data_IF_154350822150
#
_entry.id   IF_154350822150
#
_cell.length_a   1.000
_cell.length_b   1.000
_cell.length_c   1.000
_cell.angle_alpha   90.00
_cell.angle_beta   90.00
_cell.angle_gamma   90.00
#
_symmetry.space_group_name_H-M   'P 1'
#
loop_
_entity.id
_entity.type
_entity.pdbx_description
1 polymer ?
#
# COMPACT_ATOMS: atom_id res chain seq x y z
N UNK A 1 -2.74 2.33 15.36
CA UNK A 1 -2.81 2.41 14.03
C UNK A 1 -3.13 1.08 13.07
N UNK A 2 -3.49 1.16 12.06
CA UNK A 2 -4.01 0.27 11.19
C UNK A 2 -3.43 -0.02 10.00
N UNK A 3 -2.27 -0.54 9.44
CA UNK A 3 -2.05 -0.58 7.93
C UNK A 3 -2.24 -1.32 7.10
N UNK A 4 -2.86 -1.55 5.91
CA UNK A 4 -3.77 -2.26 4.94
C UNK A 4 -2.68 -2.39 3.67
N UNK A 5 -1.89 -3.57 3.54
CA UNK A 5 -1.21 -3.93 1.82
C UNK A 5 -2.20 -4.75 1.07
N UNK A 6 -2.15 -4.16 -0.45
CA UNK A 6 -2.60 -4.77 -1.65
C UNK A 6 -1.70 -5.16 -2.63
N UNK A 7 -1.11 -6.06 -2.39
CA UNK A 7 0.20 -6.53 -3.33
C UNK A 7 1.73 -7.04 -2.36
N UNK A 8 1.54 -8.05 -2.09
CA UNK A 8 2.94 -8.33 -1.15
C UNK A 8 4.26 -8.88 -2.48
N UNK A 9 4.51 -7.85 -2.99
CA UNK A 9 6.06 -8.43 -4.03
C UNK A 9 7.00 -7.62 -2.99
N UNK A 10 8.11 -7.62 -3.93
CA UNK A 10 9.38 -6.96 -3.85
C UNK A 10 9.01 -5.52 -3.26
N UNK A 11 8.54 -4.61 -3.45
CA UNK A 11 8.17 -3.22 -3.21
C UNK A 11 7.45 -3.30 -1.69
N UNK A 12 6.05 -4.16 -1.85
CA UNK A 12 5.28 -3.67 -0.96
C UNK A 12 5.46 -4.62 0.31
N UNK A 13 6.33 -5.84 0.42
CA UNK A 13 6.87 -6.61 1.08
C UNK A 13 7.64 -5.81 2.05
N UNK A 14 9.15 -5.05 1.64
CA UNK A 14 10.04 -4.03 1.94
C UNK A 14 9.40 -2.99 2.95
N UNK A 15 8.15 -2.56 2.08
CA UNK A 15 7.65 -1.65 3.34
C UNK A 15 6.92 -2.17 4.28
N UNK A 16 6.44 -3.29 3.92
CA UNK A 16 5.69 -4.24 5.28
C UNK A 16 7.05 -4.19 6.14
N UNK A 17 7.96 -4.87 6.27
CA UNK A 17 8.82 -4.75 6.81
C UNK A 17 9.42 -4.09 7.28
N UNK A 18 9.69 -2.59 6.94
CA UNK A 18 10.55 -1.43 7.38
C UNK A 18 8.78 -0.97 8.51
N UNK A 19 7.85 -0.89 8.21
CA UNK A 19 6.82 -0.74 8.72
C UNK A 19 6.49 -1.32 10.45
N UNK A 20 7.11 -3.16 9.51
CA UNK A 20 7.13 -3.68 11.45
C UNK A 20 8.49 -3.41 12.34
N UNK A 21 9.37 -2.80 11.56
CA UNK A 21 10.51 -2.82 12.13
C UNK A 21 10.40 -1.37 12.76
N UNK A 22 10.23 -0.18 12.52
CA UNK A 22 9.92 0.88 12.79
C UNK A 22 8.71 1.08 13.92
N UNK A 23 7.65 0.62 13.16
CA UNK A 23 6.44 0.84 14.25
C UNK A 23 6.26 -0.95 14.75
N UNK A 24 6.24 -1.32 15.34
CA UNK A 24 6.39 -2.72 15.86
C UNK A 24 4.91 -3.33 16.36
N UNK A 25 4.37 -2.14 17.31
CA UNK A 25 3.27 -2.40 17.72
C UNK A 25 1.57 -1.75 16.71
N UNK A 26 2.13 -1.45 15.70
CA UNK A 26 1.35 -1.24 14.26
C UNK A 26 0.43 -3.03 13.88
N UNK A 27 -0.82 -2.80 13.87
CA UNK A 27 -1.53 -3.72 12.97
C UNK A 27 -1.24 -3.59 11.57
N UNK A 28 -0.86 -5.00 10.99
CA UNK A 28 -0.74 -4.78 9.41
C UNK A 28 -1.56 -6.17 8.89
N UNK A 29 -2.30 -5.54 7.90
CA UNK A 29 -3.25 -6.66 7.39
C UNK A 29 -2.43 -6.67 5.38
N UNK A 30 -2.70 -7.60 4.97
CA UNK A 30 -2.32 -7.64 3.55
C UNK A 30 -3.58 -8.86 2.79
N UNK A 31 -3.61 -7.64 1.66
CA UNK A 31 -4.42 -8.95 0.61
C UNK A 31 -3.31 -9.33 -0.72
N UNK A 32 -3.42 -9.99 -1.36
CA UNK A 32 -2.21 -10.52 -2.08
C UNK A 32 -2.66 -11.32 -3.31
N UNK A 33 -3.33 -11.58 -4.41
CA UNK A 33 -3.33 -12.37 -5.11
C UNK A 33 -2.16 -13.89 -4.97
N UNK A 34 -1.02 -13.40 -4.47
CA UNK A 34 -0.28 -14.83 -4.27
C UNK A 34 -0.55 -14.90 -2.85
N UNK A 35 -1.12 -16.43 -2.37
CA UNK A 35 -1.39 -16.31 -1.41
C UNK A 35 -0.23 -17.03 -0.24
N UNK A 36 0.95 -17.79 -1.21
CA UNK A 36 2.15 -18.21 -0.37
C UNK A 36 2.90 -16.79 -0.09
N UNK A 37 3.34 -15.52 -0.50
CA UNK A 37 4.09 -14.57 -0.21
C UNK A 37 2.81 -14.08 1.05
N UNK A 38 1.71 -14.09 1.40
CA UNK A 38 0.74 -13.62 2.41
C UNK A 38 1.51 -14.69 4.00
N UNK A 39 0.89 -15.81 3.40
CA UNK A 39 1.06 -16.82 4.29
C UNK A 39 2.96 -16.72 5.00
N UNK A 40 3.72 -16.96 3.78
CA UNK A 40 4.94 -16.37 4.32
C UNK A 40 5.18 -15.25 5.22
N UNK A 41 4.63 -14.07 4.81
CA UNK A 41 4.57 -12.66 5.55
C UNK A 41 3.95 -12.89 6.81
N UNK A 42 3.32 -13.66 6.93
CA UNK A 42 2.52 -14.00 8.27
C UNK A 42 3.71 -14.60 9.49
N UNK A 43 4.16 -15.70 8.62
CA UNK A 43 5.07 -16.63 9.68
C UNK A 43 6.13 -16.45 9.67
N UNK A 44 6.74 -14.93 9.37
CA UNK A 44 7.84 -14.37 9.38
C UNK A 44 7.54 -13.00 10.62
N UNK A 45 6.17 -12.73 10.63
CA UNK A 45 5.83 -12.27 11.77
C UNK A 45 5.56 -10.89 11.04
N UNK A 46 5.94 -10.69 9.87
CA UNK A 46 5.73 -8.90 9.23
C UNK A 46 4.51 -8.70 9.26
N UNK A 47 3.42 -9.41 9.09
CA UNK A 47 1.95 -8.84 9.06
C UNK A 47 1.21 -9.61 10.50
N UNK A 48 0.05 -8.94 10.51
CA UNK A 48 -0.19 -9.86 11.52
C UNK A 48 -1.62 -10.93 10.43
N UNK A 49 -1.75 -10.39 9.66
CA UNK A 49 -2.95 -11.49 8.89
C UNK A 49 -3.07 -11.40 7.63
N UNK A 50 -3.48 -12.18 6.74
CA UNK A 50 -3.97 -12.13 4.97
C UNK A 50 -5.11 -11.85 5.11
N UNK A 51 -5.24 -11.36 4.19
CA UNK A 51 -7.28 -10.79 3.91
C UNK A 51 -7.00 -11.38 2.31
N UNK A 52 -8.43 -12.85 2.36
CA UNK A 52 -8.80 -13.13 1.52
C UNK A 52 -9.22 -12.45 0.16
N UNK A 53 -10.11 -11.13 0.34
CA UNK A 53 -10.63 -10.70 -0.64
C UNK A 53 -10.94 -9.13 0.01
N UNK A 54 -10.67 -7.95 -1.07
CA UNK A 54 -10.53 -6.21 -0.21
C UNK A 54 -12.64 -6.36 0.67
N UNK A 55 -12.13 -6.50 1.25
CA UNK A 55 -13.60 -6.15 2.65
C UNK A 55 -13.44 -5.44 3.61
N UNK A 56 -14.72 -5.08 4.52
CA UNK A 56 -14.75 -4.67 5.91
C UNK A 56 -13.38 -4.83 6.77
N UNK A 57 -12.53 -5.65 6.65
CA UNK A 57 -10.67 -5.42 7.46
C UNK A 57 -10.45 -4.10 6.86
N UNK A 58 -10.60 -3.45 5.44
CA UNK A 58 -9.63 -2.45 5.03
C UNK A 58 -9.95 -0.99 5.86
N UNK A 59 -11.68 -0.88 6.49
CA UNK A 59 -12.67 0.07 6.88
C UNK A 59 -11.69 0.85 7.69
N UNK A 60 -11.35 0.07 8.99
CA UNK A 60 -10.35 1.25 9.43
C UNK A 60 -8.99 0.97 9.77
N UNK A 61 -8.54 0.80 8.45
CA UNK A 61 -6.80 1.01 8.20
C UNK A 61 -7.17 2.74 8.62
N UNK A 62 -5.72 3.39 8.88
CA UNK A 62 -5.47 4.85 8.52
C UNK A 62 -4.43 4.80 7.59
N UNK A 63 -3.73 3.69 6.74
CA UNK A 63 -2.73 3.71 5.63
C UNK A 63 -3.31 2.50 4.95
N UNK A 64 -3.20 2.96 3.67
CA UNK A 64 -3.24 1.65 2.58
C UNK A 64 -2.37 1.83 1.55
N UNK A 65 -1.52 0.97 1.63
CA UNK A 65 -0.35 0.76 0.25
C UNK A 65 -0.95 -0.26 -0.90
N UNK A 66 -1.38 0.30 -1.85
CA UNK A 66 -1.56 -0.43 -3.66
C UNK A 66 0.23 -0.46 -3.75
N UNK A 67 0.17 -1.91 -3.37
CA UNK A 67 1.67 -2.77 -4.15
C UNK A 67 1.20 -3.65 -5.30
N UNK A 68 -0.06 -3.84 -5.43
CA UNK A 68 -0.07 -4.59 -7.17
C UNK A 68 0.30 -3.55 -8.35
N UNK A 69 0.38 -4.43 -9.41
CA UNK A 69 0.50 -4.05 -10.50
C UNK A 69 -0.34 -2.73 -10.65
N UNK A 70 0.28 -1.61 -11.72
CA UNK A 70 -0.59 -0.43 -11.73
C UNK A 70 -2.08 -0.60 -12.40
N UNK A 71 -1.76 -1.07 -13.58
CA UNK A 71 -3.75 -1.92 -13.93
C UNK A 71 -4.42 -2.97 -13.25
N UNK A 72 -4.16 -3.20 -11.96
CA UNK A 72 -5.09 -3.92 -11.15
C UNK A 72 -5.23 -2.57 -9.98
N UNK A 73 -4.90 -1.63 -9.64
CA UNK A 73 -4.76 -0.57 -8.81
C UNK A 73 -6.25 -0.24 -8.76
N UNK A 74 -6.43 -0.39 -10.00
CA UNK A 74 -8.01 0.60 -10.58
C UNK A 74 -8.93 0.07 -9.73
N UNK A 75 -8.95 -1.11 -10.05
CA UNK A 75 -9.77 -2.27 -9.18
C UNK A 75 -10.06 -2.26 -7.60
N UNK A 76 -8.86 -1.67 -7.44
CA UNK A 76 -8.58 -1.62 -6.29
C UNK A 76 -8.96 -0.92 -5.35
N UNK A 77 -8.91 0.47 -5.94
CA UNK A 77 -9.55 1.56 -5.68
C UNK A 77 -11.06 1.76 -6.04
N UNK A 78 -11.70 1.13 -6.84
CA UNK A 78 -13.12 0.82 -6.55
C UNK A 78 -13.88 -0.31 -5.43
N UNK A 79 -13.09 -1.11 -5.36
CA UNK A 79 -13.23 -2.19 -3.81
C UNK A 79 -12.91 -1.20 -2.47
N UNK A 80 -12.30 -0.26 -2.23
CA UNK A 80 -12.18 0.24 -1.32
C UNK A 80 -13.27 1.81 -1.23
N UNK A 81 -13.45 1.93 -2.25
CA UNK A 81 -14.03 3.93 -1.82
C UNK A 81 -15.48 3.03 -1.23
N UNK A 82 -16.20 2.21 -1.31
CA UNK A 82 -17.09 1.73 -0.09
C UNK A 82 -16.77 1.52 0.89
N UNK A 83 -15.78 0.71 1.20
CA UNK A 83 -15.20 0.78 2.68
C UNK A 83 -14.10 2.20 3.85
N UNK A 84 -13.64 2.53 2.93
CA UNK A 84 -12.66 3.17 3.89
C UNK A 84 -12.89 4.83 4.20
N UNK A 85 -12.77 5.20 5.48
CA UNK A 85 -13.43 6.11 6.06
C UNK A 85 -12.50 7.54 5.29
N UNK A 86 -13.18 8.78 5.71
CA UNK A 86 -12.45 9.80 5.13
C UNK A 86 -11.32 10.13 5.75
N UNK A 87 -10.70 9.78 6.78
CA UNK A 87 -9.64 10.22 6.95
C UNK A 87 -7.99 8.85 6.59
N UNK A 88 -8.68 8.02 6.32
CA UNK A 88 -7.26 7.38 5.39
C UNK A 88 -7.31 7.55 4.26
N UNK A 89 -5.61 7.37 4.53
CA UNK A 89 -4.86 7.45 3.27
C UNK A 89 -4.37 6.36 2.22
N UNK A 90 -4.58 6.14 1.12
CA UNK A 90 -4.32 5.28 0.25
C UNK A 90 -3.13 6.18 -0.81
N UNK A 91 -2.19 5.18 -0.35
CA UNK A 91 -1.07 5.44 -1.77
C UNK A 91 -0.75 4.31 -2.65
N UNK A 92 0.11 4.68 -3.33
CA UNK A 92 0.33 3.43 -4.71
C UNK A 92 1.97 3.55 -4.49
N UNK A 93 2.25 2.55 -5.24
CA UNK A 93 3.96 2.43 -4.94
C UNK A 93 4.37 2.32 -6.87
N UNK A 94 3.12 2.61 -8.33
CA UNK A 94 3.55 2.40 -9.48
C UNK A 94 4.73 3.71 -9.80
N UNK A 95 5.62 2.96 -11.05
CA UNK A 95 6.56 4.35 -11.74
C UNK A 95 5.76 5.16 -12.49
N UNK A 96 4.19 4.94 -12.71
CA UNK A 96 3.37 5.88 -13.57
C UNK A 96 2.37 6.54 -13.06
N UNK A 97 1.74 7.69 -12.93
CA UNK A 97 1.09 8.39 -12.08
C UNK A 97 -0.48 8.70 -13.08
N UNK A 98 -0.47 9.14 -14.34
CA UNK A 98 -1.40 9.31 -15.09
C UNK A 98 -3.05 8.67 -14.80
N UNK A 99 -2.66 6.97 -15.14
CA UNK A 99 -3.77 6.52 -14.99
C UNK A 99 -4.44 6.54 -13.47
N UNK A 100 -4.01 6.42 -13.03
CA UNK A 100 -4.11 5.95 -11.72
C UNK A 100 -5.03 7.25 -11.03
N UNK A 101 -4.30 8.68 -10.91
CA UNK A 101 -5.00 9.77 -10.61
C UNK A 101 -6.11 10.30 -11.52
N UNK A 102 -6.13 9.70 -12.76
CA UNK A 102 -7.21 9.56 -13.67
C UNK A 102 -8.51 9.01 -12.55
N UNK A 103 -8.10 7.91 -12.08
CA UNK A 103 -8.91 6.77 -11.66
C UNK A 103 -9.61 7.40 -10.43
N UNK A 104 -8.58 7.93 -9.84
CA UNK A 104 -8.90 8.41 -8.17
C UNK A 104 -9.72 9.87 -8.54
N UNK A 105 -9.66 10.52 -9.45
CA UNK A 105 -10.58 11.94 -9.85
C UNK A 105 -11.90 11.16 -10.18
N UNK A 106 -11.81 10.44 -10.92
CA UNK A 106 -13.50 9.49 -11.58
C UNK A 106 -14.02 9.06 -10.45
N UNK A 107 -13.24 8.55 -9.45
CA UNK A 107 -13.79 7.75 -7.86
C UNK A 107 -14.15 9.07 -7.19
N UNK A 108 -14.18 10.45 -6.81
CA UNK A 108 -13.99 11.77 -5.69
C UNK A 108 -12.94 10.80 -4.90
N UNK A 109 -12.31 10.36 -4.96
CA UNK A 109 -11.03 9.89 -3.75
C UNK A 109 -9.64 10.85 -3.51
N UNK A 110 -9.97 11.77 -4.23
CA UNK A 110 -8.82 12.33 -4.01
C UNK A 110 -8.18 13.11 -3.16
N UNK A 111 -9.17 13.18 -2.23
CA UNK A 111 -9.17 13.48 -0.15
C UNK A 111 -8.20 12.75 0.20
N UNK A 112 -8.84 11.44 -0.52
CA UNK A 112 -7.73 9.95 0.54
C UNK A 112 -6.45 9.44 -0.49
N UNK A 113 -5.88 10.46 -1.12
CA UNK A 113 -4.70 9.20 -2.35
C UNK A 113 -3.49 10.09 -1.93
N UNK A 114 -2.68 10.16 -1.86
CA UNK A 114 -1.41 10.66 -2.10
C UNK A 114 -0.39 9.70 -3.36
N UNK A 115 -0.76 9.78 -4.24
CA UNK A 115 0.58 9.31 -5.37
C UNK A 115 1.78 8.28 -4.72
N UNK A 116 2.32 7.76 -4.64
CA UNK A 116 3.57 7.07 -4.24
C UNK A 116 4.60 6.53 -5.40
N UNK A 117 5.82 6.81 -5.22
CA UNK A 117 7.07 5.97 -5.98
C UNK A 117 8.44 5.70 -5.43
N UNK A 118 8.64 4.61 -4.91
CA UNK A 118 9.76 4.31 -3.46
C UNK A 118 10.83 4.54 -5.14
N UNK A 119 11.96 5.04 -4.83
CA UNK A 119 13.13 5.04 -6.34
C UNK A 119 14.01 4.15 -5.81
N UNK A 120 13.73 2.79 -5.89
CA UNK A 120 13.82 1.44 -5.11
C UNK A 120 13.44 0.21 -5.81
N UNK A 121 14.41 -0.87 -6.28
CA UNK A 121 13.68 -1.99 -6.76
C UNK A 121 15.16 -2.93 -7.20
N UNK A 122 15.07 -3.53 -7.57
CA UNK A 122 15.93 -4.40 -7.87
C UNK A 122 15.01 -5.42 -8.83
N UNK A 123 16.26 -6.39 -10.08
CA UNK A 123 15.90 -7.30 -11.05
C UNK A 123 15.08 -7.95 -10.38
N UNK A 124 14.88 -8.50 -8.71
CA UNK A 124 14.87 -9.81 -8.15
C UNK A 124 13.05 -9.35 -7.83
N UNK A 125 11.96 -10.47 -7.76
CA UNK A 125 10.54 -10.28 -8.02
C UNK A 125 10.12 -10.91 -6.57
N UNK A 126 9.09 -11.05 -5.85
CA UNK A 126 8.42 -11.04 -5.20
C UNK A 126 8.95 -11.10 -3.89
N UNK A 127 8.02 -11.47 -2.72
CA UNK A 127 7.99 -11.26 -1.19
C UNK A 127 9.16 -12.15 -0.84
N UNK A 128 9.60 -13.04 -1.25
CA UNK A 128 10.55 -14.13 -0.81
C UNK A 128 11.71 -13.00 -0.84
N UNK A 129 12.01 -12.07 -2.17
CA UNK A 129 13.22 -11.37 -2.01
C UNK A 129 12.91 -10.13 -1.37
N UNK A 130 11.89 -9.71 -0.70
CA UNK A 130 11.61 -8.24 0.06
C UNK A 130 12.67 -8.36 1.17
N UNK A 131 13.25 -6.71 1.34
CA UNK A 131 14.28 -6.77 2.33
C UNK A 131 14.00 -4.94 2.81
N UNK A 132 13.59 -4.30 4.04
CA UNK A 132 14.12 -3.63 4.52
C UNK A 132 15.03 -2.95 4.41
N UNK A 133 15.67 -2.79 4.09
CA UNK A 133 17.16 -2.40 3.54
C UNK A 133 16.49 -1.68 2.14
N UNK A 134 15.92 -2.30 1.03
CA UNK A 134 15.69 -1.37 0.08
C UNK A 134 14.97 -0.34 -0.23
N UNK A 135 14.21 -0.58 0.89
CA UNK A 135 13.29 0.97 1.03
C UNK A 135 14.03 1.83 2.06
N UNK A 136 15.04 1.60 3.15
CA UNK A 136 15.69 2.38 3.81
C UNK A 136 16.53 3.28 3.33
N UNK A 137 16.85 4.68 3.26
CA UNK A 137 17.46 5.74 2.54
C UNK A 137 17.10 5.99 1.23
N UNK A 138 15.94 4.81 0.43
CA UNK A 138 15.41 5.43 -0.72
C UNK A 138 14.45 6.63 -0.67
N UNK A 139 14.80 7.42 -1.79
CA UNK A 139 13.92 8.60 -1.95
C UNK A 139 12.24 8.16 -2.30
N UNK A 140 11.42 8.74 -1.50
CA UNK A 140 9.87 8.05 -1.96
C UNK A 140 9.43 9.69 -2.32
N UNK A 141 9.29 9.39 -3.72
CA UNK A 141 8.83 10.67 -4.79
C UNK A 141 7.21 10.44 -4.39
N UNK A 142 6.35 11.60 -3.71
CA UNK A 142 4.81 11.93 -3.58
C UNK A 142 3.75 12.71 -4.26
N UNK A 143 3.16 12.28 -5.05
CA UNK A 143 2.21 13.62 -5.45
C UNK A 143 0.66 13.70 -5.04
N UNK A 144 0.98 14.29 -4.54
CA UNK A 144 -0.69 14.27 -3.53
C UNK A 144 -1.32 15.44 -5.04
N UNK A 145 -2.70 15.44 -4.40
CA UNK A 145 -3.80 16.36 -5.16
C UNK A 145 -4.42 17.34 -5.00
N UNK A 146 -4.98 18.15 -5.37
CA UNK A 146 -5.08 19.85 -5.03
C UNK A 146 -6.15 19.16 -4.23
N UNK A 147 -6.99 17.96 -3.43
CA UNK A 147 -7.91 17.81 -2.01
C UNK A 147 -7.22 17.35 -0.99
N UNK A 148 -5.82 16.58 -1.67
CA UNK A 148 -5.15 15.75 -0.32
C UNK A 148 -4.86 16.91 0.82
N UNK A 149 -5.54 16.35 2.01
CA UNK A 149 -5.27 16.80 3.42
C UNK A 149 -3.83 17.58 3.67
N UNK A 150 -2.94 19.01 4.37
CA UNK A 150 -1.42 18.83 4.34
C UNK A 150 -0.76 18.43 5.05
N UNK A 151 -1.40 17.91 6.49
CA UNK A 151 -0.96 16.86 7.24
C UNK A 151 -1.39 16.01 6.49
N UNK A 152 -1.45 14.82 5.65
CA UNK A 152 -1.23 13.48 5.36
C UNK A 152 0.06 13.56 4.28
N UNK A 153 0.48 15.02 4.06
CA UNK A 153 1.88 14.94 3.06
C UNK A 153 3.11 15.18 4.17
N UNK A 154 2.68 15.82 5.36
CA UNK A 154 3.91 16.15 6.36
C UNK A 154 4.04 14.91 7.09
#
# INVERSE_FOLDING_TARGET
>A
MKIGFIGLGLIGGSIARAVRYFYPDTEIIAHSRTRASVEQAVADGVINRGIDQIDEDFSDCTYIFLCAPVSSNAKYLEQLKPLIGPDCIITDVGSTKTDIHEKVTDLDMEANFIGGHPMAGSEKTGYANSKRILIENAYYMITPTEKTPREAVE
#
